data_IF_701160142889
#
_entry.id   IF_701160142889
#
_cell.length_a   1.000
_cell.length_b   1.000
_cell.length_c   1.000
_cell.angle_alpha   90.00
_cell.angle_beta   90.00
_cell.angle_gamma   90.00
#
_symmetry.space_group_name_H-M   'P 1'
#
loop_
_entity.id
_entity.type
_entity.pdbx_description
1 polymer ?
#
# COMPACT_ATOMS: atom_id res chain seq x y z
N UNK A 1 -18.62 24.47 -10.63
CA UNK A 1 -18.31 23.16 -11.17
C UNK A 1 -17.71 22.60 -9.71
N UNK A 2 -18.17 21.12 -9.26
CA UNK A 2 -17.61 20.52 -8.61
C UNK A 2 -16.49 19.92 -9.71
N UNK A 3 -15.19 19.90 -9.18
CA UNK A 3 -14.05 19.15 -9.90
C UNK A 3 -13.94 17.41 -9.90
N UNK A 4 -13.83 17.08 -10.85
CA UNK A 4 -13.93 15.39 -10.99
C UNK A 4 -12.52 15.22 -9.97
N UNK A 5 -12.45 13.92 -9.39
CA UNK A 5 -10.91 13.50 -9.09
C UNK A 5 -10.01 13.12 -10.66
N UNK A 6 -10.46 12.88 -11.96
CA UNK A 6 -10.23 13.16 -12.86
C UNK A 6 -9.08 14.48 -12.82
N UNK A 7 -10.02 15.47 -13.22
CA UNK A 7 -9.42 16.71 -13.35
C UNK A 7 -8.40 16.89 -11.81
N UNK A 8 -8.71 16.59 -10.66
CA UNK A 8 -7.98 17.24 -9.47
C UNK A 8 -6.19 16.14 -9.29
N UNK A 9 -6.19 14.80 -9.40
CA UNK A 9 -5.42 14.61 -9.80
C UNK A 9 -4.52 14.60 -10.94
N UNK A 10 -4.88 15.28 -12.04
CA UNK A 10 -4.41 15.45 -13.30
C UNK A 10 -2.96 16.50 -12.98
N UNK A 11 -3.82 17.22 -11.73
CA UNK A 11 -3.01 18.25 -11.26
C UNK A 11 -1.47 17.79 -10.70
N UNK A 12 -1.42 17.07 -10.59
CA UNK A 12 0.44 16.26 -9.59
C UNK A 12 0.90 16.45 -10.51
N UNK A 13 1.80 16.85 -10.02
CA UNK A 13 2.70 17.36 -10.93
C UNK A 13 4.39 16.13 -11.38
N UNK A 14 4.46 16.34 -12.49
CA UNK A 14 4.80 14.90 -13.18
C UNK A 14 6.50 15.22 -12.70
N UNK A 15 7.12 15.47 -11.72
CA UNK A 15 8.64 15.90 -11.41
C UNK A 15 8.77 13.85 -11.14
N UNK A 16 10.12 14.18 -11.88
CA UNK A 16 11.31 12.68 -11.64
C UNK A 16 11.17 12.09 -10.10
N UNK A 17 10.74 13.58 -9.16
CA UNK A 17 10.92 12.29 -8.03
C UNK A 17 9.52 12.37 -7.20
N UNK A 18 8.59 13.06 -8.28
CA UNK A 18 7.35 12.08 -8.02
C UNK A 18 6.68 10.72 -8.55
N UNK A 19 7.51 10.83 -9.70
CA UNK A 19 7.23 9.48 -10.41
C UNK A 19 8.21 8.05 -10.28
N UNK A 20 9.23 9.02 -9.61
CA UNK A 20 10.47 7.64 -8.87
C UNK A 20 9.58 7.03 -7.33
N UNK A 21 8.52 7.92 -6.78
CA UNK A 21 8.21 7.32 -5.56
C UNK A 21 6.96 6.59 -5.69
N UNK A 22 6.48 7.04 -7.04
CA UNK A 22 5.45 5.54 -7.32
C UNK A 22 5.68 4.30 -7.87
N UNK A 23 7.07 4.45 -8.10
CA UNK A 23 7.71 3.32 -9.52
C UNK A 23 8.09 2.09 -8.18
N UNK A 24 7.26 0.82 -8.67
CA UNK A 24 8.03 -0.10 -8.26
C UNK A 24 6.42 -0.35 -7.25
N UNK A 25 5.88 0.48 -6.89
CA UNK A 25 4.69 0.05 -5.63
C UNK A 25 3.59 -0.68 -6.44
N UNK A 26 3.17 -0.16 -7.82
CA UNK A 26 2.36 -0.64 -8.97
C UNK A 26 2.76 -0.42 -10.28
N UNK A 27 2.63 -1.11 -11.43
CA UNK A 27 2.58 -0.55 -12.62
C UNK A 27 1.43 -0.01 -12.96
N UNK A 28 0.01 -0.69 -12.77
CA UNK A 28 -0.95 -0.24 -13.31
C UNK A 28 -2.67 -0.50 -12.01
N UNK A 29 -3.01 0.31 -11.73
CA UNK A 29 -4.30 0.60 -10.36
C UNK A 29 -5.16 0.81 -11.30
N UNK A 30 -6.60 0.28 -10.50
CA UNK A 30 -7.93 0.77 -10.62
C UNK A 30 -7.98 1.54 -9.25
N UNK A 31 -8.68 2.75 -9.34
CA UNK A 31 -9.05 3.50 -8.40
C UNK A 31 -10.94 3.68 -8.31
N UNK A 32 -11.37 3.43 -7.12
CA UNK A 32 -12.39 3.52 -7.41
C UNK A 32 -13.17 4.72 -5.92
N UNK A 33 -13.20 5.97 -6.62
CA UNK A 33 -13.88 7.00 -5.38
C UNK A 33 -14.95 6.77 -4.95
N UNK A 34 -15.29 6.24 -3.21
CA UNK A 34 -16.70 5.65 -2.64
C UNK A 34 -17.51 6.57 -2.71
N UNK A 35 -17.76 7.85 -2.72
CA UNK A 35 -18.76 8.57 -2.54
C UNK A 35 -19.19 9.08 -3.97
N UNK A 36 -18.49 9.50 -4.89
CA UNK A 36 -19.15 10.11 -5.73
C UNK A 36 -19.14 9.06 -7.33
N UNK A 37 -18.61 7.64 -6.96
CA UNK A 37 -18.45 6.10 -7.48
C UNK A 37 -17.66 6.25 -8.83
N UNK A 38 -16.61 7.40 -8.90
CA UNK A 38 -15.76 7.88 -9.94
C UNK A 38 -14.64 6.76 -10.28
N UNK A 39 -14.36 6.42 -11.26
CA UNK A 39 -13.30 5.29 -12.09
C UNK A 39 -12.30 5.50 -12.68
N UNK A 40 -10.76 5.23 -11.87
CA UNK A 40 -10.09 5.87 -12.29
C UNK A 40 -9.20 5.08 -12.70
N UNK A 41 -7.92 4.84 -13.81
CA UNK A 41 -7.10 4.15 -13.84
C UNK A 41 -5.64 5.34 -13.70
N UNK A 42 -4.72 4.59 -13.16
CA UNK A 42 -3.41 4.99 -12.59
C UNK A 42 -2.61 4.05 -13.06
N UNK A 43 -1.45 4.73 -13.98
CA UNK A 43 -0.58 3.58 -15.09
C UNK A 43 1.01 4.58 -14.64
N UNK A 44 2.23 3.78 -14.06
CA UNK A 44 3.24 4.31 -14.02
C UNK A 44 4.25 4.09 -15.19
N UNK A 45 3.71 5.00 -15.68
CA UNK A 45 5.27 5.09 -17.29
C UNK A 45 6.96 5.19 -16.88
N UNK A 46 7.76 5.47 -18.09
CA UNK A 46 8.74 5.68 -17.21
C UNK A 46 9.50 7.05 -16.57
N UNK A 47 8.94 8.36 -17.32
CA UNK A 47 8.88 9.40 -16.92
C UNK A 47 7.45 10.51 -16.72
N UNK A 48 6.44 9.53 -16.06
CA UNK A 48 5.42 9.89 -16.58
C UNK A 48 4.31 8.85 -15.32
N UNK A 49 3.07 9.68 -14.89
CA UNK A 49 2.25 9.26 -14.31
C UNK A 49 0.71 8.91 -14.98
N UNK A 50 0.16 8.37 -15.45
CA UNK A 50 -0.77 8.44 -16.77
C UNK A 50 -1.93 8.22 -15.93
N UNK A 51 -2.79 8.89 -15.85
CA UNK A 51 -4.24 8.94 -15.26
C UNK A 51 -5.64 9.20 -16.29
N UNK A 52 -5.80 7.72 -16.24
CA UNK A 52 -7.58 8.15 -17.23
C UNK A 52 -8.62 7.81 -16.84
N UNK A 53 -10.03 8.24 -17.05
CA UNK A 53 -10.85 7.41 -16.48
C UNK A 53 -11.05 6.29 -17.14
N UNK A 54 -11.78 5.54 -15.92
CA UNK A 54 -12.65 4.31 -15.91
C UNK A 54 -11.29 3.41 -15.35
N UNK A 55 -11.48 2.10 -14.92
CA UNK A 55 -11.00 1.09 -14.44
C UNK A 55 -10.22 0.44 -15.38
N UNK A 56 -8.78 -0.27 -15.37
CA UNK A 56 -8.07 -0.78 -16.32
C UNK A 56 -8.27 -1.98 -16.66
N UNK A 57 -8.01 -2.19 -17.67
CA UNK A 57 -8.58 -4.14 -18.22
C UNK A 57 -8.01 -5.28 -17.24
N UNK A 58 -6.95 -5.27 -17.06
CA UNK A 58 -5.56 -5.46 -16.17
C UNK A 58 -5.02 -5.32 -15.27
N UNK A 59 -5.69 -4.36 -14.24
CA UNK A 59 -5.25 -3.82 -12.54
C UNK A 59 -4.58 -4.55 -12.10
N UNK A 60 -3.25 -4.36 -11.80
CA UNK A 60 -1.88 -5.32 -10.61
C UNK A 60 -3.19 -4.92 -9.30
N UNK A 61 -4.11 -3.90 -8.93
CA UNK A 61 -5.17 -3.70 -7.88
C UNK A 61 -6.02 -3.04 -8.23
N UNK A 62 -7.39 -3.02 -7.61
CA UNK A 62 -8.34 -2.00 -7.51
C UNK A 62 -8.48 -1.54 -6.09
N UNK A 63 -8.14 -0.27 -5.61
CA UNK A 63 -8.07 0.29 -4.76
C UNK A 63 -9.36 1.64 -4.11
N UNK A 64 -9.93 0.67 -3.62
CA UNK A 64 -11.04 1.96 -2.97
C UNK A 64 -10.52 3.27 -2.29
N UNK A 65 -10.79 4.23 -2.38
CA UNK A 65 -10.63 5.63 -1.54
C UNK A 65 -11.52 6.19 -1.44
N UNK A 66 -11.26 7.17 -0.30
CA UNK A 66 -12.49 8.33 -0.09
C UNK A 66 -12.44 9.83 -0.87
N UNK A 67 -13.14 10.84 -0.90
CA UNK A 67 -12.88 11.71 -1.61
C UNK A 67 -11.64 12.66 -0.94
N UNK A 68 -11.98 12.66 0.57
CA UNK A 68 -11.06 13.39 1.02
C UNK A 68 -9.41 12.57 0.72
N UNK A 69 -9.11 11.58 0.07
CA UNK A 69 -7.87 11.05 0.02
C UNK A 69 -7.44 11.63 -1.49
N UNK A 70 -8.56 12.12 -2.58
CA UNK A 70 -8.82 12.39 -3.38
C UNK A 70 -7.94 14.30 -3.57
N UNK A 71 -8.06 14.62 -2.73
CA UNK A 71 -7.86 16.25 -2.56
C UNK A 71 -7.08 16.68 -1.72
N UNK A 72 -6.41 15.12 -0.82
CA UNK A 72 -5.14 15.53 0.45
C UNK A 72 -3.88 15.14 -1.02
N UNK A 73 -3.97 14.31 -1.86
CA UNK A 73 -3.09 13.66 -2.74
C UNK A 73 -2.29 15.13 -3.17
N UNK A 74 -2.93 15.92 -3.82
CA UNK A 74 -2.67 17.23 -4.63
C UNK A 74 -2.05 17.84 -3.70
N UNK A 75 -2.39 18.36 -2.58
CA UNK A 75 -1.84 19.07 -1.60
C UNK A 75 -0.90 19.11 -1.17
N UNK A 76 0.10 17.43 -1.72
CA UNK A 76 1.22 17.06 -1.22
C UNK A 76 2.16 16.63 -2.03
N UNK A 77 2.08 17.64 -3.07
CA UNK A 77 2.29 17.23 -4.47
C UNK A 77 3.13 18.66 -5.23
N UNK A 78 2.60 19.86 -4.69
CA UNK A 78 2.33 20.85 -5.63
C UNK A 78 3.96 21.62 -5.56
N UNK A 79 4.86 21.70 -4.30
CA UNK A 79 6.17 22.09 -4.71
C UNK A 79 7.07 20.69 -5.70
N UNK A 80 6.78 19.81 -6.15
CA UNK A 80 6.99 18.98 -6.92
C UNK A 80 8.28 18.15 -6.14
N UNK A 81 8.68 18.56 -4.97
CA UNK A 81 9.70 17.31 -4.06
C UNK A 81 8.50 16.33 -3.60
N UNK A 82 9.11 14.96 -2.32
CA UNK A 82 8.35 14.31 -1.63
C UNK A 82 9.34 14.17 -0.16
N UNK A 83 9.29 15.28 0.88
CA UNK A 83 9.39 15.33 1.81
C UNK A 83 8.80 14.07 2.43
N UNK A 84 9.22 13.60 4.09
CA UNK A 84 9.01 12.53 4.86
C UNK A 84 7.71 13.00 5.46
N UNK A 85 6.92 14.02 5.86
CA UNK A 85 5.53 14.03 5.71
C UNK A 85 4.78 14.47 4.49
N UNK A 86 5.22 14.73 3.31
CA UNK A 86 4.62 14.75 2.43
C UNK A 86 4.53 13.23 2.17
N UNK A 87 5.22 12.30 2.14
CA UNK A 87 5.03 10.86 1.89
C UNK A 87 4.44 9.76 2.97
N UNK A 88 4.56 10.62 3.81
CA UNK A 88 3.58 9.96 4.80
C UNK A 88 1.96 9.95 4.82
N UNK A 89 1.55 11.50 4.50
CA UNK A 89 0.37 11.80 3.86
C UNK A 89 -0.16 10.91 2.42
N UNK A 90 0.77 10.37 1.57
CA UNK A 90 0.18 9.91 0.46
C UNK A 90 0.43 8.73 0.72
N UNK A 91 1.45 7.96 1.71
CA UNK A 91 1.16 6.71 2.39
C UNK A 91 -0.45 6.59 2.99
N UNK A 92 -0.57 7.55 3.71
CA UNK A 92 -1.39 7.04 4.81
C UNK A 92 -2.94 7.10 4.06
N UNK A 93 -3.13 7.95 2.96
CA UNK A 93 -4.04 7.95 2.29
C UNK A 93 -4.34 6.51 2.02
N UNK A 94 -3.39 6.04 1.14
CA UNK A 94 -3.35 3.95 0.41
C UNK A 94 -3.18 3.17 1.32
N UNK A 95 -2.94 3.53 2.46
CA UNK A 95 -2.01 2.75 3.39
C UNK A 95 -2.91 1.20 4.02
N UNK A 96 -4.48 1.54 4.33
CA UNK A 96 -5.15 0.44 4.22
C UNK A 96 -5.66 -0.25 3.02
N UNK A 97 -5.95 0.26 2.14
CA UNK A 97 -6.98 -0.18 0.82
C UNK A 97 -5.29 -0.88 0.15
N UNK A 98 -4.48 -0.20 -0.09
CA UNK A 98 -3.78 -1.20 -0.81
C UNK A 98 -3.00 -2.43 0.17
N UNK A 99 -2.80 -2.43 1.08
CA UNK A 99 -2.60 -3.30 2.18
C UNK A 99 -4.12 -4.39 1.68
N UNK A 100 -5.11 -4.42 1.93
CA UNK A 100 -6.04 -5.05 1.45
C UNK A 100 -5.95 -5.76 0.06
N UNK A 101 -5.54 -4.72 -0.96
CA UNK A 101 -5.93 -5.20 -2.31
C UNK A 101 -4.59 -6.06 -2.42
N UNK A 102 -3.48 -5.83 -1.78
CA UNK A 102 -2.28 -6.63 -2.15
C UNK A 102 -2.26 -7.67 -1.17
N UNK A 103 -3.35 -8.14 0.05
CA UNK A 103 -3.47 -9.25 0.67
C UNK A 103 -4.67 -10.58 0.04
N UNK A 104 -5.48 -9.22 -0.91
CA UNK A 104 -6.20 -10.26 -2.14
C UNK A 104 -5.72 -11.15 -2.88
N UNK A 105 -4.28 -11.15 -3.33
CA UNK A 105 -4.01 -11.81 -3.99
C UNK A 105 -3.61 -13.21 -3.36
N UNK A 106 -4.29 -14.07 -4.05
CA UNK A 106 -4.25 -15.31 -4.10
C UNK A 106 -3.06 -16.40 -3.61
N UNK A 107 -2.12 -15.62 -4.13
CA UNK A 107 -0.76 -16.52 -3.80
C UNK A 107 -0.42 -15.93 -2.07
N UNK A 108 -0.80 -14.52 -1.70
CA UNK A 108 -0.50 -13.97 -0.26
C UNK A 108 -1.27 -15.29 0.56
N UNK A 109 -2.11 -15.75 0.40
CA UNK A 109 -2.86 -17.02 1.12
C UNK A 109 -2.61 -18.09 1.26
N UNK A 110 -1.42 -18.41 0.71
CA UNK A 110 -0.43 -19.86 0.27
C UNK A 110 -0.22 -20.30 1.47
N UNK A 111 -0.62 -20.90 2.27
CA UNK A 111 0.10 -21.24 3.40
C UNK A 111 1.01 -22.10 3.86
N UNK A 112 1.48 -22.54 2.27
CA UNK A 112 3.11 -23.33 2.94
C UNK A 112 3.73 -22.04 2.82
N UNK A 113 4.01 -21.01 2.38
CA UNK A 113 4.63 -19.87 2.02
C UNK A 113 4.75 -19.18 3.20
N UNK A 114 3.58 -19.11 3.82
CA UNK A 114 3.32 -17.91 5.37
C UNK A 114 3.74 -18.92 6.21
N UNK A 115 3.74 -20.42 6.61
CA UNK A 115 4.54 -20.46 7.08
C UNK A 115 6.31 -20.55 7.43
N UNK A 116 6.74 -20.33 5.70
CA UNK A 116 7.93 -20.26 5.70
C UNK A 116 8.00 -18.93 6.21
N UNK A 117 7.23 -18.18 5.40
CA UNK A 117 8.09 -16.42 6.52
C UNK A 117 7.59 -16.35 7.80
N UNK A 118 7.17 -17.39 8.33
CA UNK A 118 6.76 -17.17 9.96
C UNK A 118 5.67 -15.85 10.31
N UNK A 119 4.88 -15.72 9.09
CA UNK A 119 3.77 -14.69 9.17
C UNK A 119 2.79 -15.29 10.32
N UNK A 120 2.20 -14.44 11.31
CA UNK A 120 1.15 -14.51 12.67
C UNK A 120 -0.08 -14.50 11.88
N UNK A 121 -1.18 -15.36 12.41
CA UNK A 121 -2.25 -15.33 11.76
C UNK A 121 -3.20 -14.08 12.78
N UNK A 122 -2.50 -13.09 13.39
CA UNK A 122 -3.26 -11.48 13.85
C UNK A 122 -1.67 -10.73 14.16
N UNK A 123 -2.16 -9.71 13.38
CA UNK A 123 -0.79 -8.71 13.48
C UNK A 123 -1.51 -7.37 13.42
N UNK A 124 -1.10 -6.30 14.51
CA UNK A 124 -1.39 -5.07 14.32
C UNK A 124 -0.38 -4.48 13.09
N UNK A 125 -0.74 -3.49 12.63
CA UNK A 125 0.04 -2.86 11.42
C UNK A 125 -0.31 -0.91 11.84
N UNK A 126 1.21 -0.30 12.10
CA UNK A 126 1.18 1.18 12.78
C UNK A 126 1.49 2.11 11.22
N UNK A 127 1.30 3.09 10.86
CA UNK A 127 1.67 3.79 9.84
C UNK A 127 2.25 5.21 11.29
N UNK A 128 3.55 5.38 11.22
CA UNK A 128 4.01 6.05 12.66
C UNK A 128 4.62 7.57 11.51
N UNK A 129 3.54 8.54 11.97
CA UNK A 129 4.68 9.89 11.52
C UNK A 129 5.66 10.40 11.38
N UNK A 130 6.34 11.08 10.49
CA UNK A 130 7.76 11.70 11.23
C UNK A 130 7.90 11.86 12.50
N UNK A 131 6.85 12.38 13.24
CA UNK A 131 6.84 13.70 14.48
C UNK A 131 6.99 12.09 15.58
N UNK A 132 6.87 11.34 15.44
CA UNK A 132 6.45 10.12 16.16
C UNK A 132 4.90 9.64 16.53
N UNK A 133 3.81 10.59 15.74
CA UNK A 133 2.25 10.25 16.16
C UNK A 133 2.11 8.97 15.28
N UNK A 134 1.16 8.03 15.94
CA UNK A 134 0.25 7.18 15.18
C UNK A 134 -0.75 7.95 14.47
N UNK A 135 -0.91 7.74 13.43
CA UNK A 135 -2.08 8.36 12.39
C UNK A 135 -3.07 7.16 12.26
N UNK A 136 -2.87 6.73 11.35
CA UNK A 136 -3.23 5.29 10.71
C UNK A 136 -3.17 3.78 11.03
N UNK A 137 -3.58 3.07 11.45
CA UNK A 137 -3.75 1.45 11.76
C UNK A 137 -4.97 0.35 11.45
N UNK A 138 -4.36 -0.70 11.38
CA UNK A 138 -5.06 -1.42 10.55
C UNK A 138 -4.86 -2.72 11.74
N UNK A 139 -5.59 -3.98 11.45
CA UNK A 139 -5.73 -5.67 11.95
C UNK A 139 -5.59 -6.19 10.73
N UNK A 140 -4.19 -6.98 11.06
CA UNK A 140 -4.49 -8.28 9.84
C UNK A 140 -5.16 -9.33 10.36
N UNK A 141 -5.58 -10.16 9.79
CA UNK A 141 -6.77 -11.55 10.06
C UNK A 141 -6.70 -12.31 9.65
N UNK A 142 -5.31 -13.76 9.73
CA UNK A 142 -5.55 -14.43 8.88
C UNK A 142 -6.81 -15.80 9.23
N UNK A 143 -7.12 -16.02 8.40
CA UNK A 143 -8.87 -16.96 9.00
C UNK A 143 -9.31 -17.77 7.54
N UNK A 144 -9.84 -18.94 7.95
CA UNK A 144 -10.21 -19.50 6.42
C UNK A 144 -9.48 -19.71 5.56
N UNK A 145 -8.10 -19.57 5.37
CA UNK A 145 -7.92 -19.77 4.01
C UNK A 145 -7.30 -18.23 3.16
N UNK A 146 -8.25 -17.07 4.18
CA UNK A 146 -7.96 -15.65 3.65
C UNK A 146 -7.18 -14.40 4.44
N UNK A 147 -7.06 -13.28 4.04
CA UNK A 147 -6.55 -12.16 4.51
C UNK A 147 -7.80 -11.45 5.01
N UNK A 148 -7.92 -10.87 6.17
CA UNK A 148 -8.58 -9.71 6.30
C UNK A 148 -7.86 -8.68 6.58
N UNK A 149 -8.16 -7.55 6.23
CA UNK A 149 -7.52 -6.51 6.31
C UNK A 149 -8.93 -5.66 7.07
N UNK A 150 -8.47 -5.01 8.53
CA UNK A 150 -9.89 -4.30 9.07
C UNK A 150 -8.90 -3.05 9.77
N UNK A 151 -9.57 -1.96 9.35
CA UNK A 151 -8.99 -0.93 9.85
C UNK A 151 -9.48 -0.51 11.00
N UNK A 152 -8.45 -0.18 12.02
CA UNK A 152 -8.17 0.21 13.70
C UNK A 152 -7.80 -1.41 13.73
N UNK A 153 -7.57 -1.21 15.53
CA UNK A 153 -7.20 -2.50 15.92
C UNK A 153 -8.07 -3.46 17.05
N UNK A 154 -8.28 -4.54 16.18
CA UNK A 154 -9.04 -5.32 16.65
C UNK A 154 -8.36 -6.79 16.97
N UNK A 155 -8.38 -7.34 18.10
CA UNK A 155 -8.47 -8.27 19.08
C UNK A 155 -6.77 -8.14 19.49
N UNK A 156 -6.40 -9.26 19.66
CA UNK A 156 -4.64 -9.77 20.56
C UNK A 156 -3.58 -10.58 19.74
N UNK A 157 -3.29 -9.23 19.09
CA UNK A 157 -1.75 -9.70 17.76
C UNK A 157 -0.70 -10.28 18.77
N UNK A 158 -0.22 -11.45 17.61
CA UNK A 158 1.21 -11.57 17.91
C UNK A 158 1.95 -11.03 17.59
N UNK A 159 2.05 -9.99 16.58
CA UNK A 159 2.85 -9.52 16.16
C UNK A 159 2.42 -8.01 16.02
N UNK A 160 3.07 -6.76 16.56
CA UNK A 160 2.85 -5.22 16.03
C UNK A 160 3.38 -4.66 15.36
N UNK A 161 3.47 -4.17 14.06
CA UNK A 161 4.43 -3.42 13.21
C UNK A 161 4.26 -1.99 13.75
N UNK A 162 5.42 -1.58 13.34
CA UNK A 162 5.57 0.26 13.54
C UNK A 162 6.03 0.64 12.34
N UNK A 163 5.77 1.04 11.50
CA UNK A 163 6.20 1.40 10.11
C UNK A 163 6.58 2.98 9.75
N UNK A 164 7.44 3.45 9.43
CA UNK A 164 7.22 4.77 8.80
C UNK A 164 6.86 5.15 7.13
N UNK A 165 6.72 5.32 6.36
CA UNK A 165 6.18 5.77 5.30
C UNK A 165 7.06 4.77 4.18
N UNK A 166 8.43 5.41 4.31
CA UNK A 166 9.51 4.56 3.93
C UNK A 166 9.37 2.90 3.79
N UNK A 167 9.16 2.52 5.14
CA UNK A 167 8.98 0.99 5.57
C UNK A 167 7.94 0.27 4.74
N UNK A 168 7.04 1.09 5.02
CA UNK A 168 5.70 0.76 4.39
C UNK A 168 6.09 0.85 2.26
N UNK A 169 6.55 1.46 1.82
CA UNK A 169 6.87 1.73 0.73
C UNK A 169 8.26 0.78 0.38
N UNK A 170 9.37 0.10 0.60
CA UNK A 170 9.79 -0.55 0.59
C UNK A 170 9.29 -2.28 0.47
N UNK A 171 8.45 -2.17 1.63
CA UNK A 171 7.57 -3.77 1.45
C UNK A 171 6.47 -3.70 0.44
N UNK A 172 5.95 -2.49 0.12
CA UNK A 172 4.96 -2.76 -1.29
C UNK A 172 6.33 -2.93 -2.46
N UNK A 173 6.94 -2.22 -2.68
CA UNK A 173 8.36 -2.24 -3.67
C UNK A 173 8.08 -3.76 -4.35
N UNK A 174 8.95 -4.96 -2.48
CA UNK A 174 9.34 -5.76 -2.47
C UNK A 174 8.15 -6.64 -2.81
N UNK A 175 7.04 -7.01 -2.00
CA UNK A 175 5.98 -7.93 -2.45
C UNK A 175 5.09 -7.59 -3.92
N UNK A 176 5.50 -6.24 -4.15
CA UNK A 176 4.78 -6.40 -5.69
C UNK A 176 5.39 -6.98 -6.75
N UNK A 177 6.51 -6.91 -6.55
CA UNK A 177 7.87 -7.73 -7.24
C UNK A 177 8.11 -9.05 -7.55
N UNK A 178 7.46 -9.49 -6.39
CA UNK A 178 7.45 -10.93 -6.23
C UNK A 178 6.10 -11.09 -6.73
N UNK A 179 5.32 -10.94 -6.21
CA UNK A 179 3.63 -10.81 -6.93
C UNK A 179 3.54 -10.83 -8.57
N UNK A 180 4.58 -9.98 -9.51
CA UNK A 180 4.84 -10.09 -10.80
C UNK A 180 5.36 -11.14 -11.31
N UNK A 181 6.39 -11.65 -10.93
CA UNK A 181 7.50 -12.91 -11.45
C UNK A 181 6.91 -13.80 -10.57
N UNK A 182 6.33 -13.75 -10.11
CA UNK A 182 5.65 -15.17 -9.20
C UNK A 182 6.21 -16.53 -9.58
N UNK A 183 7.46 -16.30 -8.78
CA UNK A 183 8.15 -17.55 -9.11
C UNK A 183 8.65 -18.08 -7.65
N UNK A 184 8.67 -19.62 -7.46
CA UNK A 184 8.86 -20.12 -5.93
C UNK A 184 10.44 -19.27 -5.39
N UNK A 185 11.42 -19.22 -6.55
CA UNK A 185 12.79 -18.14 -6.40
C UNK A 185 12.31 -17.38 -5.93
N UNK A 186 11.60 -16.35 -6.28
CA UNK A 186 11.10 -14.84 -6.00
C UNK A 186 10.67 -14.79 -4.53
N UNK A 187 9.61 -15.84 -4.23
CA UNK A 187 8.96 -15.76 -3.12
C UNK A 187 10.05 -16.44 -1.82
N UNK A 188 10.71 -17.52 -1.98
CA UNK A 188 11.98 -17.36 -1.25
C UNK A 188 12.79 -16.57 -0.97
N UNK A 189 12.88 -15.46 -1.78
CA UNK A 189 14.12 -13.75 -1.99
C UNK A 189 13.01 -13.62 -0.72
N UNK A 190 11.50 -12.99 -1.31
CA UNK A 190 10.89 -12.20 -0.67
C UNK A 190 11.05 -12.54 0.86
N UNK A 191 10.37 -13.94 1.35
CA UNK A 191 10.08 -14.71 2.78
C UNK A 191 11.42 -14.65 3.41
N UNK A 192 13.05 -14.40 2.99
CA UNK A 192 14.03 -13.94 3.48
C UNK A 192 14.43 -12.88 3.78
N UNK A 193 13.80 -11.82 2.88
CA UNK A 193 14.28 -10.58 3.03
C UNK A 193 13.04 -10.08 4.19
N UNK A 194 11.53 -10.17 3.99
CA UNK A 194 10.48 -9.62 4.77
C UNK A 194 11.29 -10.36 6.21
N UNK A 195 11.55 -11.63 6.48
CA UNK A 195 12.12 -11.94 7.89
C UNK A 195 13.17 -11.23 8.40
N UNK A 196 14.14 -10.68 7.71
CA UNK A 196 15.04 -9.99 8.14
C UNK A 196 14.44 -8.24 8.55
N UNK A 197 13.68 -8.01 7.25
CA UNK A 197 13.60 -6.51 7.09
C UNK A 197 12.28 -6.64 8.72
N UNK A 198 11.45 -7.11 9.02
CA UNK A 198 9.96 -7.35 9.86
C UNK A 198 11.04 -7.03 11.39
N UNK A 199 12.33 -7.67 11.45
CA UNK A 199 12.77 -7.25 12.83
C UNK A 199 13.31 -5.90 13.16
N UNK A 200 13.44 -5.56 12.26
CA UNK A 200 13.60 -3.77 12.64
C UNK A 200 12.29 -3.10 12.76
N UNK A 201 11.00 -3.72 12.13
CA UNK A 201 9.70 -2.61 12.05
C UNK A 201 8.75 -3.01 12.74
N UNK A 202 9.29 -4.54 13.64
CA UNK A 202 7.76 -4.75 14.30
C UNK A 202 8.53 -5.97 15.57
N UNK A 203 7.33 -5.74 16.53
CA UNK A 203 7.72 -6.48 17.86
C UNK A 203 6.64 -7.50 18.07
N UNK A 204 7.39 -9.07 18.67
CA UNK A 204 6.71 -10.29 18.63
C UNK A 204 6.39 -10.21 20.08
N UNK A 205 5.04 -10.29 20.00
CA UNK A 205 4.77 -10.63 21.47
C UNK A 205 4.76 -12.36 21.67
N UNK A 206 5.12 -12.68 23.03
CA UNK A 206 5.13 -13.61 23.90
C UNK A 206 3.91 -13.76 24.06
N UNK A 207 2.82 -14.69 23.90
CA UNK A 207 1.66 -15.31 24.95
C UNK A 207 2.46 -16.17 26.00
#
# INVERSE_FOLDING_TARGET
MDKSALDVWRMIPQTPEVVTFFTGIFDVIGVSISETGEELSVAIERDAIRIDPGLPEKPDFVVPIAWENVENMVAHAEDGEIDPREAWRIVSVLFTSLTQATLRNPIMSNNLMRRIAMVEDIAHVFLVAPDGKEANCHTLVYVKGQWLVISGLHGNPKRTFRMSAEDCIDYQRKVFSAIKKNSLFEWFRFSSWYRKWRKGVSVRHRR
#
